data_IF_391131616894
#
_entry.id   IF_391131616894
#
_cell.length_a   1.000
_cell.length_b   1.000
_cell.length_c   1.000
_cell.angle_alpha   90.00
_cell.angle_beta   90.00
_cell.angle_gamma   90.00
#
_symmetry.space_group_name_H-M   'P 1'
#
loop_
_entity.id
_entity.type
_entity.pdbx_description
1 polymer ?
#
# COMPACT_ATOMS: atom_id res chain seq x y z
N UNK A 1 -9.27 3.79 13.20
CA UNK A 1 -9.16 2.04 12.59
C UNK A 1 -8.99 1.12 13.46
N UNK A 2 -9.11 1.17 14.38
CA UNK A 2 -8.23 0.12 15.64
C UNK A 2 -7.81 -1.04 15.12
N UNK A 3 -9.00 -1.87 14.88
CA UNK A 3 -8.82 -2.99 13.97
C UNK A 3 -7.74 -3.19 13.19
N UNK A 4 -7.81 -2.08 11.86
CA UNK A 4 -6.33 -2.22 11.23
C UNK A 4 -4.82 -1.81 11.93
N UNK A 5 -5.25 -1.25 12.51
CA UNK A 5 -4.03 -1.25 13.26
C UNK A 5 -3.49 -2.14 14.10
N UNK A 6 -4.04 -3.28 14.65
CA UNK A 6 -4.07 -3.98 15.03
C UNK A 6 -3.58 -5.02 14.93
N UNK A 7 -4.34 -4.86 13.57
CA UNK A 7 -3.89 -6.66 12.30
C UNK A 7 -2.54 -6.28 11.71
N UNK A 8 -1.97 -4.78 11.47
CA UNK A 8 -0.54 -4.66 11.20
C UNK A 8 0.69 -4.71 12.20
N UNK A 9 0.25 -4.72 13.39
CA UNK A 9 1.00 -4.85 14.67
C UNK A 9 1.44 -5.97 15.02
N UNK A 10 0.12 -6.82 14.55
CA UNK A 10 0.65 -8.13 14.32
C UNK A 10 0.89 -8.94 13.23
N UNK A 11 1.43 -8.15 12.18
CA UNK A 11 1.95 -8.80 10.57
C UNK A 11 3.46 -8.82 10.94
N UNK A 12 4.02 -9.77 11.30
CA UNK A 12 5.29 -9.64 11.20
C UNK A 12 6.04 -9.54 9.88
N UNK A 13 5.89 -9.45 8.59
CA UNK A 13 6.46 -9.30 7.61
C UNK A 13 6.70 -7.66 7.38
N UNK A 14 7.73 -6.77 7.20
CA UNK A 14 7.91 -5.68 7.38
C UNK A 14 6.71 -4.96 5.69
N UNK A 15 7.55 -5.77 4.71
CA UNK A 15 6.63 -5.44 3.17
C UNK A 15 5.30 -5.96 3.38
N UNK A 16 4.91 -7.14 3.66
CA UNK A 16 3.35 -7.66 3.58
C UNK A 16 2.56 -6.32 4.29
N UNK A 17 3.36 -5.90 5.73
CA UNK A 17 2.73 -5.07 6.40
C UNK A 17 2.29 -3.31 5.92
N UNK A 18 3.01 -3.01 4.60
CA UNK A 18 3.49 -1.81 4.08
C UNK A 18 2.30 -1.86 3.21
N UNK A 19 2.18 -2.83 2.13
CA UNK A 19 1.47 -3.44 1.29
C UNK A 19 0.04 -3.39 1.70
N UNK A 20 -0.25 -4.09 2.51
CA UNK A 20 -1.82 -4.34 3.41
C UNK A 20 -1.78 -2.84 3.93
N UNK A 21 -1.07 -2.31 4.54
CA UNK A 21 -0.91 -0.85 5.37
C UNK A 21 -1.68 0.45 4.24
N UNK A 22 -0.67 0.12 2.82
CA UNK A 22 -1.42 1.29 2.17
C UNK A 22 -2.46 0.75 1.51
N UNK A 23 -2.96 -0.77 1.11
CA UNK A 23 -4.25 -0.93 0.26
C UNK A 23 -5.24 -0.35 1.61
N UNK A 24 -5.54 -1.09 2.50
CA UNK A 24 -6.60 -1.17 3.59
C UNK A 24 -6.82 0.48 3.76
N UNK A 25 -5.43 1.56 4.10
CA UNK A 25 -6.13 2.85 4.33
C UNK A 25 -6.60 3.44 3.22
N UNK A 26 -5.75 3.47 1.59
CA UNK A 26 -6.58 3.60 0.65
C UNK A 26 -8.22 3.10 0.33
N UNK A 27 -8.19 1.69 1.12
CA UNK A 27 -9.84 1.38 0.50
C UNK A 27 -10.90 2.02 1.58
N UNK A 28 -10.60 2.04 2.76
CA UNK A 28 -11.58 2.68 4.06
C UNK A 28 -11.14 4.07 3.38
N UNK A 29 -10.61 4.45 2.98
CA UNK A 29 -10.84 6.31 2.60
C UNK A 29 -11.66 6.97 3.71
N UNK A 30 -10.21 7.37 4.63
CA UNK A 30 -11.08 8.15 5.78
C UNK A 30 -10.90 9.56 5.60
N UNK A 31 -10.57 10.41 4.63
CA UNK A 31 -10.49 11.47 4.61
C UNK A 31 -11.11 12.47 3.27
N UNK A 32 -11.40 13.47 3.17
CA UNK A 32 -11.97 14.08 1.98
C UNK A 32 -11.59 14.04 0.52
N UNK A 33 -10.42 14.05 0.90
CA UNK A 33 -9.21 13.96 -0.56
C UNK A 33 -7.78 14.10 0.58
N UNK A 34 -6.63 12.95 -0.59
CA UNK A 34 -5.19 13.08 -0.05
C UNK A 34 -5.33 11.60 0.34
N UNK A 35 -6.08 11.05 0.50
CA UNK A 35 -5.79 9.62 0.67
C UNK A 35 -5.05 9.11 0.03
N UNK A 36 -4.71 9.08 -1.52
CA UNK A 36 -4.03 8.09 -1.65
C UNK A 36 -2.20 8.98 -1.61
N UNK A 37 -2.53 10.23 -1.74
CA UNK A 37 -0.66 10.75 -1.06
C UNK A 37 -0.15 10.21 0.21
N UNK A 38 -1.54 10.00 1.13
CA UNK A 38 -1.16 9.37 2.97
C UNK A 38 -1.25 8.03 2.41
N UNK A 39 -1.63 7.36 1.39
CA UNK A 39 -1.85 6.28 1.61
C UNK A 39 -0.15 5.32 0.75
N UNK A 40 0.34 6.39 -0.05
CA UNK A 40 1.78 6.07 -0.44
C UNK A 40 3.09 6.56 0.57
N UNK A 41 2.65 7.98 1.56
CA UNK A 41 3.40 8.52 2.63
C UNK A 41 3.09 7.01 3.65
N UNK A 42 2.14 6.24 4.12
CA UNK A 42 2.23 5.25 5.12
C UNK A 42 2.85 3.57 4.04
N UNK A 43 3.08 3.85 3.14
CA UNK A 43 3.45 2.74 2.26
C UNK A 43 4.89 2.71 2.96
N UNK A 44 5.79 3.79 2.35
CA UNK A 44 7.14 4.19 2.53
C UNK A 44 7.32 4.43 3.88
N UNK A 45 6.82 4.82 4.93
CA UNK A 45 6.89 4.82 6.45
C UNK A 45 7.04 3.08 6.91
N UNK A 46 6.30 2.98 6.21
CA UNK A 46 6.15 1.01 6.85
C UNK A 46 7.29 0.29 6.14
N UNK A 47 7.62 0.47 5.06
CA UNK A 47 9.11 0.36 3.68
C UNK A 47 10.01 0.89 4.81
N UNK A 48 10.33 1.37 5.42
CA UNK A 48 11.52 2.41 6.10
C UNK A 48 11.78 1.85 7.13
N UNK A 49 10.61 1.36 7.79
CA UNK A 49 10.96 0.98 9.09
C UNK A 49 11.36 -0.91 9.31
N UNK A 50 10.95 -1.18 8.17
CA UNK A 50 11.74 -2.63 8.09
C UNK A 50 12.86 -2.48 7.73
N UNK A 51 13.69 -1.21 7.18
CA UNK A 51 14.74 -1.50 6.63
C UNK A 51 15.15 -1.61 4.95
N UNK A 52 13.60 -1.29 3.88
CA UNK A 52 13.42 -0.95 2.89
C UNK A 52 14.11 0.10 2.16
N UNK A 53 14.42 0.63 1.45
CA UNK A 53 14.55 1.72 0.51
C UNK A 53 13.27 2.56 0.12
N UNK A 54 12.82 3.70 0.35
CA UNK A 54 12.17 4.87 -0.02
C UNK A 54 11.33 4.33 -1.56
N UNK A 55 10.35 3.84 -1.98
CA UNK A 55 9.89 3.90 -3.42
C UNK A 55 8.76 5.40 -3.85
N UNK A 56 9.21 5.55 -5.19
CA UNK A 56 7.64 6.28 -5.93
C UNK A 56 7.40 5.18 -6.91
N UNK A 57 5.61 5.59 -6.64
CA UNK A 57 5.27 5.39 -8.18
C UNK A 57 5.45 6.12 -9.71
N UNK A 58 6.43 6.00 -10.27
CA UNK A 58 6.24 6.61 -11.19
C UNK A 58 4.75 7.04 -12.09
N UNK A 59 4.78 8.11 -12.68
CA UNK A 59 3.63 8.53 -13.22
C UNK A 59 2.91 7.80 -14.51
N UNK A 60 3.86 7.46 -15.20
CA UNK A 60 4.08 6.51 -16.01
C UNK A 60 3.51 5.15 -16.50
N UNK A 61 3.54 4.56 -14.83
CA UNK A 61 3.08 3.39 -14.11
C UNK A 61 1.51 3.89 -13.33
N UNK A 62 0.96 4.93 -12.78
CA UNK A 62 0.05 5.44 -12.61
C UNK A 62 -1.38 4.23 -13.19
N UNK A 63 -1.39 4.44 -13.91
CA UNK A 63 -2.33 3.15 -14.81
C UNK A 63 -2.68 2.13 -14.07
N UNK A 64 -1.34 1.23 -14.03
CA UNK A 64 -0.94 -0.08 -13.88
C UNK A 64 -0.97 0.08 -12.32
N UNK A 65 -0.91 0.86 -11.73
CA UNK A 65 -1.07 0.92 -9.95
C UNK A 65 -2.45 0.98 -9.68
N UNK A 66 -3.52 2.08 -10.44
CA UNK A 66 -4.64 2.07 -10.23
C UNK A 66 -5.38 1.32 -10.42
N UNK A 67 -5.25 0.27 -11.40
CA UNK A 67 -5.75 -1.11 -11.92
C UNK A 67 -5.72 -1.84 -11.08
N UNK A 68 -4.30 -2.31 -10.30
CA UNK A 68 -4.33 -3.39 -9.29
C UNK A 68 -4.77 -2.83 -8.29
N UNK A 69 -5.11 -1.49 -7.77
CA UNK A 69 -5.73 -1.38 -6.48
C UNK A 69 -7.40 -1.56 -6.60
N UNK A 70 -7.78 -1.68 -7.91
CA UNK A 70 -9.33 -1.76 -8.45
C UNK A 70 -9.55 -3.33 -8.54
N UNK A 71 -8.79 -4.09 -9.15
CA UNK A 71 -8.66 -5.21 -8.94
C UNK A 71 -8.41 -6.10 -7.35
N UNK A 72 -8.12 -5.38 -6.50
CA UNK A 72 -7.76 -5.87 -5.34
C UNK A 72 -8.90 -5.69 -4.36
N UNK A 73 -9.36 -4.40 -4.52
CA UNK A 73 -10.92 -3.65 -4.04
C UNK A 73 -12.12 -4.33 -4.78
N UNK A 74 -12.50 -5.20 -5.78
CA UNK A 74 -13.17 -5.34 -5.98
C UNK A 74 -13.38 -7.26 -6.35
N UNK A 75 -12.71 -7.48 -6.32
CA UNK A 75 -11.68 -9.01 -6.53
C UNK A 75 -11.29 -9.54 -5.32
N UNK A 76 -10.86 -9.05 -4.56
CA UNK A 76 -10.14 -9.49 -3.29
C UNK A 76 -8.58 -9.77 -3.47
N UNK A 77 -7.96 -9.57 -5.04
CA UNK A 77 -6.95 -10.18 -4.92
C UNK A 77 -5.69 -9.36 -5.31
N UNK A 78 -5.15 -9.08 -4.17
CA UNK A 78 -3.73 -8.06 -3.86
C UNK A 78 -3.01 -8.22 -4.79
N UNK A 79 -2.72 -9.44 -5.13
CA UNK A 79 -1.03 -10.24 -6.13
C UNK A 79 -0.49 -8.92 -6.90
N UNK A 80 -1.64 -8.45 -8.19
CA UNK A 80 -0.87 -7.76 -8.93
C UNK A 80 -0.41 -6.01 -7.83
N UNK A 81 -0.98 -5.72 -7.52
CA UNK A 81 -0.74 -4.45 -6.69
C UNK A 81 0.61 -4.64 -5.84
N UNK A 82 0.39 -6.12 -5.25
CA UNK A 82 1.75 -6.43 -4.58
C UNK A 82 3.05 -6.81 -5.36
N UNK A 83 3.05 -6.76 -7.01
CA UNK A 83 3.87 -7.30 -7.96
C UNK A 83 4.51 -5.85 -8.23
N UNK A 84 3.48 -4.94 -8.71
CA UNK A 84 3.84 -3.50 -8.90
C UNK A 84 4.77 -2.96 -7.86
N UNK A 85 4.32 -2.49 -6.26
CA UNK A 85 5.24 -2.40 -5.24
C UNK A 85 6.57 -3.10 -5.32
N UNK A 86 6.24 -4.75 -5.39
CA UNK A 86 7.47 -5.11 -5.54
C UNK A 86 8.61 -5.01 -6.56
N UNK A 87 8.11 -4.46 -7.27
CA UNK A 87 9.10 -4.08 -8.97
C UNK A 87 9.69 -3.05 -8.52
N UNK A 88 9.12 -1.83 -7.43
CA UNK A 88 9.46 -0.48 -7.24
C UNK A 88 10.62 -0.35 -6.19
N UNK A 89 10.69 -1.53 -4.93
CA UNK A 89 11.50 -1.45 -3.88
C UNK A 89 12.92 -1.86 -4.53
N UNK A 90 13.61 -1.70 -4.18
CA UNK A 90 15.12 -1.83 -4.93
C UNK A 90 16.29 -2.32 -3.73
#
# INVERSE_FOLDING_TARGET
>A
MPVLFDLLKNEPHPAVRAVLGHFFFVYIHPYMDGNGRMGRFVLNAMLASGGYNWTVVPVERRKEYMKALEKASVEGDISEFTKVIASLVK
#
